data_IF_352522393585
#
_entry.id   IF_352522393585
#
_cell.length_a   1.000
_cell.length_b   1.000
_cell.length_c   1.000
_cell.angle_alpha   90.00
_cell.angle_beta   90.00
_cell.angle_gamma   90.00
#
_symmetry.space_group_name_H-M   'P 1'
#
loop_
_entity.id
_entity.type
_entity.pdbx_description
1 polymer ?
#
# COMPACT_ATOMS: atom_id res chain seq x y z
N UNK A 1 -13.98 -19.76 -2.73
CA UNK A 1 -13.23 -19.40 -2.19
C UNK A 1 -12.62 -19.96 -0.44
N UNK A 2 -12.21 -20.92 -0.93
CA UNK A 2 -11.92 -21.69 0.47
C UNK A 2 -10.39 -21.53 1.27
N UNK A 3 -9.87 -21.23 0.13
CA UNK A 3 -8.18 -20.73 0.80
C UNK A 3 -8.14 -19.15 1.49
N UNK A 4 -9.05 -18.33 0.94
CA UNK A 4 -9.45 -17.33 2.00
C UNK A 4 -9.91 -17.21 2.63
N UNK A 5 -10.99 -18.36 3.42
CA UNK A 5 -11.43 -17.98 4.58
C UNK A 5 -10.67 -19.42 5.59
N UNK A 6 -9.67 -20.65 4.75
CA UNK A 6 -8.91 -21.10 5.38
C UNK A 6 -7.75 -20.31 6.18
N UNK A 7 -7.21 -19.73 5.12
CA UNK A 7 -5.80 -19.09 6.14
C UNK A 7 -6.03 -18.40 6.90
N UNK A 8 -7.46 -17.64 7.45
CA UNK A 8 -7.54 -16.89 8.36
C UNK A 8 -7.25 -18.15 9.92
N UNK A 9 -7.41 -19.44 9.98
CA UNK A 9 -7.55 -20.57 10.19
C UNK A 9 -5.92 -20.50 10.86
N UNK A 10 -4.97 -20.05 9.77
CA UNK A 10 -3.38 -20.62 10.12
C UNK A 10 -3.29 -18.66 10.93
N UNK A 11 -4.27 -17.79 11.14
CA UNK A 11 -3.59 -16.60 12.02
C UNK A 11 -3.41 -15.48 10.95
N UNK A 12 -3.90 -15.66 9.36
CA UNK A 12 -3.57 -14.39 8.63
C UNK A 12 -4.61 -13.43 8.57
N UNK A 13 -4.87 -12.39 8.64
CA UNK A 13 -5.81 -11.09 9.19
C UNK A 13 -6.17 -11.14 7.65
N UNK A 14 -7.43 -10.61 7.76
CA UNK A 14 -7.82 -10.02 6.30
C UNK A 14 -8.81 -9.11 5.62
N UNK A 15 -8.81 -8.15 5.43
CA UNK A 15 -9.66 -6.68 5.08
C UNK A 15 -9.76 -6.95 3.93
N UNK A 16 -11.43 -5.87 3.98
CA UNK A 16 -12.11 -6.06 2.19
C UNK A 16 -12.03 -4.56 2.80
N UNK A 17 -11.81 -4.03 0.99
CA UNK A 17 -12.02 -2.66 0.62
C UNK A 17 -12.68 -2.57 -0.74
N UNK A 18 -14.07 -2.36 -0.67
CA UNK A 18 -15.44 -2.15 -1.32
C UNK A 18 -15.90 -1.11 -0.87
N UNK A 19 -16.99 0.00 -1.97
CA UNK A 19 -17.40 1.00 -1.35
C UNK A 19 -18.60 0.54 -1.14
N UNK A 20 -18.99 -0.38 -1.29
CA UNK A 20 -20.48 -1.48 -0.75
C UNK A 20 -20.25 -2.61 -0.15
N UNK A 21 -20.89 -3.15 0.69
CA UNK A 21 -21.08 -4.27 1.78
C UNK A 21 -21.10 -5.35 1.10
N UNK A 22 -20.08 -5.49 0.19
CA UNK A 22 -20.06 -6.72 -0.69
C UNK A 22 -19.75 -7.98 0.19
N UNK A 23 -20.10 -9.39 -0.22
CA UNK A 23 -19.79 -10.65 -0.02
C UNK A 23 -18.56 -10.62 0.42
N UNK A 24 -17.65 -10.22 0.19
CA UNK A 24 -16.41 -10.50 0.27
C UNK A 24 -16.24 -9.54 2.17
N UNK A 25 -16.50 -8.67 2.39
CA UNK A 25 -17.03 -7.98 3.66
C UNK A 25 -16.83 -9.21 4.29
N UNK A 26 -18.15 -9.94 4.55
CA UNK A 26 -18.54 -10.76 5.98
C UNK A 26 -17.26 -11.72 6.27
N UNK A 27 -16.61 -11.80 4.86
CA UNK A 27 -16.03 -13.11 5.26
C UNK A 27 -14.10 -12.57 5.33
N UNK A 28 -13.89 -10.92 5.60
CA UNK A 28 -13.10 -10.39 6.66
C UNK A 28 -12.55 -9.79 8.16
N UNK A 29 -11.79 -9.73 8.72
CA UNK A 29 -11.92 -9.24 9.86
C UNK A 29 -12.20 -7.64 10.11
N UNK A 30 -11.89 -6.92 8.91
CA UNK A 30 -12.19 -5.52 8.86
C UNK A 30 -12.84 -5.24 7.71
N UNK A 31 -13.54 -4.28 7.23
CA UNK A 31 -14.20 -3.76 6.02
C UNK A 31 -13.85 -2.00 6.43
N UNK A 32 -13.48 -1.71 4.84
CA UNK A 32 -12.96 0.03 4.44
C UNK A 32 -13.88 0.01 3.28
N UNK A 33 -14.86 1.41 3.45
CA UNK A 33 -15.57 1.84 2.48
C UNK A 33 -14.76 3.41 2.28
N UNK A 34 -14.06 2.98 0.88
CA UNK A 34 -13.80 4.18 0.08
C UNK A 34 -14.95 4.85 -0.71
N UNK A 35 -15.02 6.04 -0.83
CA UNK A 35 -15.91 6.61 -2.12
C UNK A 35 -15.46 5.75 -3.39
N UNK A 36 -16.00 5.36 -4.26
CA UNK A 36 -15.66 4.68 -5.16
C UNK A 36 -14.74 5.39 -6.51
N UNK A 37 -13.71 5.22 -6.99
CA UNK A 37 -12.05 5.21 -7.42
C UNK A 37 -12.01 6.48 -6.82
N UNK A 38 -11.80 6.77 -5.30
CA UNK A 38 -11.18 7.15 -4.58
C UNK A 38 -9.81 6.26 -3.81
N UNK A 39 -9.67 5.21 -4.30
CA UNK A 39 -8.87 4.00 -3.67
C UNK A 39 -7.60 4.31 -3.89
N UNK A 40 -6.92 5.01 -4.75
CA UNK A 40 -5.94 5.42 -4.62
C UNK A 40 -5.39 6.55 -3.82
N UNK A 41 -6.25 7.38 -3.40
CA UNK A 41 -5.93 8.05 -2.02
C UNK A 41 -5.77 7.41 -1.02
N UNK A 42 -6.58 6.46 -0.75
CA UNK A 42 -6.21 6.02 0.41
C UNK A 42 -4.95 5.02 -0.02
N UNK A 43 -4.00 4.33 -0.71
CA UNK A 43 -3.26 4.05 -1.26
C UNK A 43 -1.79 4.74 -1.07
N UNK A 44 -2.17 6.13 -1.21
CA UNK A 44 -0.96 7.10 -1.56
C UNK A 44 -0.80 7.10 -0.04
N UNK A 45 -2.33 7.60 1.07
CA UNK A 45 -2.01 7.82 2.59
C UNK A 45 -0.85 6.67 3.44
N UNK A 46 -1.59 5.16 2.92
CA UNK A 46 -0.76 4.48 3.22
C UNK A 46 1.14 3.72 3.06
N UNK A 47 0.96 4.35 1.53
CA UNK A 47 2.34 4.76 0.93
C UNK A 47 3.17 5.44 2.07
N UNK A 48 2.70 6.76 2.31
CA UNK A 48 3.27 7.86 2.97
C UNK A 48 3.58 7.13 4.46
N UNK A 49 2.98 6.87 5.24
CA UNK A 49 3.12 6.06 6.68
C UNK A 49 4.31 4.97 6.17
N UNK A 50 4.02 4.07 5.45
CA UNK A 50 4.96 3.22 5.31
C UNK A 50 6.48 3.94 4.99
N UNK A 51 6.30 4.77 4.26
CA UNK A 51 7.76 5.28 3.57
C UNK A 51 8.56 6.33 4.84
N UNK A 52 7.74 6.90 5.12
CA UNK A 52 8.29 7.48 6.88
C UNK A 52 8.41 6.96 7.89
N UNK A 53 7.60 6.14 8.33
CA UNK A 53 8.26 5.21 9.42
C UNK A 53 8.95 4.11 8.84
N UNK A 54 8.94 3.39 7.99
CA UNK A 54 10.19 2.21 7.73
C UNK A 54 11.25 2.50 6.60
N UNK A 55 11.18 3.78 6.08
CA UNK A 55 12.31 4.40 5.24
C UNK A 55 13.31 5.08 5.93
N UNK A 56 12.03 6.26 6.77
CA UNK A 56 12.87 7.22 6.96
C UNK A 56 13.12 7.19 8.71
N UNK A 57 11.98 7.16 9.39
CA UNK A 57 12.33 7.60 11.00
C UNK A 57 12.69 5.88 11.75
N UNK A 58 12.64 5.06 11.19
CA UNK A 58 13.19 3.93 11.53
C UNK A 58 13.32 2.74 10.34
N UNK A 59 14.61 3.02 9.43
CA UNK A 59 14.58 2.44 8.48
C UNK A 59 14.90 0.69 8.05
N UNK A 60 13.89 0.23 7.60
CA UNK A 60 13.82 -1.54 7.28
C UNK A 60 14.90 -2.18 6.77
N UNK A 61 16.04 -2.29 7.44
CA UNK A 61 17.10 -3.20 6.62
C UNK A 61 16.54 -3.70 5.14
N UNK A 62 15.43 -5.08 5.27
CA UNK A 62 14.61 -5.44 4.64
C UNK A 62 14.26 -4.72 3.51
N UNK A 63 13.58 -3.44 3.29
CA UNK A 63 12.56 -2.75 2.67
C UNK A 63 13.67 -1.84 1.96
N UNK A 64 14.96 -1.15 2.35
CA UNK A 64 16.07 -0.93 1.70
C UNK A 64 16.51 -1.05 0.91
N UNK A 65 16.89 -2.18 1.16
CA UNK A 65 17.60 -3.35 0.40
C UNK A 65 16.81 -3.80 -0.38
N UNK A 66 15.68 -4.46 -0.44
CA UNK A 66 14.74 -4.80 -1.50
C UNK A 66 14.72 -3.81 -2.85
N UNK A 67 14.29 -2.56 -2.12
CA UNK A 67 13.95 -1.25 -2.75
C UNK A 67 15.25 -0.71 -3.81
N UNK A 68 16.70 -0.92 -3.34
CA UNK A 68 17.68 -0.67 -3.96
C UNK A 68 18.22 -1.69 -5.10
N UNK A 69 17.87 -2.71 -5.27
CA UNK A 69 18.27 -4.00 -5.78
C UNK A 69 17.14 -4.35 -7.00
N UNK A 70 15.68 -3.94 -6.60
CA UNK A 70 14.47 -4.68 -7.54
C UNK A 70 13.61 -3.67 -7.92
N UNK A 71 13.82 -2.16 -7.92
CA UNK A 71 13.12 -0.89 -8.18
C UNK A 71 14.04 0.03 -8.93
N UNK A 72 13.45 0.56 -9.85
CA UNK A 72 13.85 2.17 -10.47
C UNK A 72 14.45 2.86 -9.37
N UNK A 73 14.09 2.98 -7.98
CA UNK A 73 14.20 4.04 -6.77
C UNK A 73 15.46 4.71 -6.70
N UNK A 74 16.84 3.80 -7.01
CA UNK A 74 18.08 4.53 -7.85
C UNK A 74 18.91 5.00 -8.54
N UNK A 75 17.77 5.33 -9.72
CA UNK A 75 18.03 5.87 -11.01
C UNK A 75 17.83 6.61 -10.89
N UNK A 76 19.07 7.87 -11.59
CA UNK A 76 19.20 9.16 -12.24
C UNK A 76 17.67 9.52 -13.02
N UNK A 77 16.78 11.11 -12.82
CA UNK A 77 15.73 11.54 -13.35
C UNK A 77 16.36 12.77 -13.97
N UNK A 78 16.54 13.10 -15.43
CA UNK A 78 17.11 14.67 -15.88
C UNK A 78 15.35 15.52 -15.64
N UNK A 79 15.68 16.48 -15.35
CA UNK A 79 14.83 17.60 -14.67
C UNK A 79 14.42 18.17 -16.32
N UNK A 80 13.64 18.94 -17.00
CA UNK A 80 13.73 19.71 -17.66
C UNK A 80 13.03 21.53 -17.50
N UNK A 81 14.05 21.94 -17.50
CA UNK A 81 14.02 23.36 -17.04
C UNK A 81 12.72 24.05 -17.47
N UNK A 82 12.10 24.46 -15.91
CA UNK A 82 10.90 25.33 -16.71
C UNK A 82 10.96 26.63 -15.92
N UNK A 83 9.75 27.49 -16.75
CA UNK A 83 10.17 28.96 -16.54
C UNK A 83 9.31 29.36 -15.03
N UNK A 84 9.27 28.53 -14.12
CA UNK A 84 8.39 28.63 -13.32
C UNK A 84 9.17 28.36 -11.83
N UNK A 85 9.76 27.72 -12.68
CA UNK A 85 11.01 26.93 -11.33
C UNK A 85 10.40 25.88 -10.46
N UNK A 86 9.54 25.03 -11.71
CA UNK A 86 8.87 24.09 -10.68
C UNK A 86 9.01 22.70 -11.83
#
# INVERSE_FOLDING_TARGET
>A
AHFFTEVRYKGTKTIAITPDYSEVAKLCDQWLAPKQGTDSALAMAMGHVILKEFHLDNPSDYFINYCRRYSDMPMLVMLEPRDDGS
#
